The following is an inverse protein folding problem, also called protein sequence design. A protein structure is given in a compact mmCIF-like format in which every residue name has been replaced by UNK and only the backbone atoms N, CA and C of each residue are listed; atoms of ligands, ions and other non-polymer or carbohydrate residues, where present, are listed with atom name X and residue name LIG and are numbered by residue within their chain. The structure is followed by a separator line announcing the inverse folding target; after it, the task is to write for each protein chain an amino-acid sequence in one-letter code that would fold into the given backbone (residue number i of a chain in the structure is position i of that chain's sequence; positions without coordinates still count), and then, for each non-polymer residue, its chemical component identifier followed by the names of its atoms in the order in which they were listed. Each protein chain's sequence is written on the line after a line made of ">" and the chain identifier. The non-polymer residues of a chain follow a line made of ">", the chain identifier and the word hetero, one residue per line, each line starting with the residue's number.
data_IF_743423621544
#
_entry.id   IF_743423621544
#
_cell.length_a   1.000
_cell.length_b   1.000
_cell.length_c   1.000
_cell.angle_alpha   90.00
_cell.angle_beta   90.00
_cell.angle_gamma   90.00
#
_symmetry.space_group_name_H-M   'P 1'
#
loop_
_entity.id
_entity.type
_entity.pdbx_description
1 polymer ?
#
# COMPACT_ATOMS: atom_id res chain seq x y z
N UNK A 1 23.11 -0.45 -41.45
CA UNK A 1 23.32 -1.12 -40.09
C UNK A 1 22.32 -0.22 -39.28
N UNK A 2 20.68 -0.04 -39.61
CA UNK A 2 19.57 0.78 -38.89
C UNK A 2 18.94 0.32 -38.16
N UNK A 3 18.78 -1.61 -38.18
CA UNK A 3 17.79 -1.82 -37.57
C UNK A 3 17.76 -2.09 -35.69
N UNK A 4 19.40 -1.88 -35.32
CA UNK A 4 19.52 -2.41 -33.89
C UNK A 4 19.01 -1.08 -32.93
N UNK A 5 19.38 0.10 -33.81
CA UNK A 5 19.51 1.25 -32.58
C UNK A 5 17.66 1.78 -32.57
N UNK A 6 16.60 1.80 -33.71
CA UNK A 6 15.63 1.96 -33.63
C UNK A 6 14.75 0.88 -32.88
N UNK A 7 14.88 -0.38 -32.94
CA UNK A 7 14.68 -1.70 -31.61
C UNK A 7 15.05 -0.85 -30.57
N UNK A 8 16.35 -0.65 -30.02
CA UNK A 8 16.88 -0.57 -28.94
C UNK A 8 15.89 0.50 -28.02
N UNK A 9 15.84 1.75 -29.02
CA UNK A 9 15.25 2.98 -28.63
C UNK A 9 13.71 2.54 -28.49
N UNK A 10 12.91 1.86 -29.25
CA UNK A 10 11.65 1.67 -28.47
C UNK A 10 11.47 0.67 -27.49
N UNK A 11 12.19 -0.12 -27.22
CA UNK A 11 12.24 -0.88 -25.79
C UNK A 11 12.61 -0.29 -25.14
N UNK A 12 13.63 0.72 -24.82
CA UNK A 12 13.89 1.70 -23.54
C UNK A 12 12.72 2.75 -23.01
N UNK A 13 12.29 3.03 -24.39
CA UNK A 13 10.95 3.64 -23.98
C UNK A 13 10.19 3.22 -23.83
N UNK A 14 9.32 1.31 -23.73
CA UNK A 14 8.65 0.72 -23.35
C UNK A 14 8.53 0.11 -21.50
N UNK A 15 9.98 0.08 -21.41
CA UNK A 15 10.39 -0.23 -19.74
C UNK A 15 10.37 0.85 -19.00
N UNK A 16 10.44 2.69 -19.69
CA UNK A 16 10.13 3.52 -18.57
C UNK A 16 8.71 3.35 -18.64
N UNK A 17 7.34 3.20 -19.00
CA UNK A 17 6.79 3.37 -18.57
C UNK A 17 5.63 2.36 -18.14
N UNK A 18 6.69 1.41 -18.53
CA UNK A 18 6.07 0.20 -17.36
C UNK A 18 6.30 0.35 -16.23
N UNK A 19 7.42 0.87 -15.69
CA UNK A 19 7.81 1.05 -14.69
C UNK A 19 7.41 2.46 -14.08
N UNK A 20 6.98 3.23 -14.58
CA UNK A 20 6.05 3.90 -14.60
C UNK A 20 4.35 3.98 -13.37
N UNK A 21 3.91 3.17 -14.86
CA UNK A 21 2.75 2.34 -14.38
C UNK A 21 2.83 1.35 -12.94
N UNK A 22 3.63 0.78 -13.01
CA UNK A 22 4.10 -0.07 -11.15
C UNK A 22 4.26 0.95 -9.97
N UNK A 23 5.16 2.20 -10.04
CA UNK A 23 5.44 3.09 -9.29
C UNK A 23 3.82 3.97 -8.98
N UNK A 24 3.18 4.07 -10.04
CA UNK A 24 1.65 4.91 -9.98
C UNK A 24 0.77 3.88 -8.99
N UNK A 25 0.67 2.46 -9.34
CA UNK A 25 0.31 1.38 -8.75
C UNK A 25 0.00 1.49 -7.47
N UNK A 26 1.43 0.97 -7.04
CA UNK A 26 2.11 1.08 -5.83
C UNK A 26 1.31 2.32 -4.76
N UNK A 27 1.84 3.68 -5.12
CA UNK A 27 1.53 4.72 -4.37
C UNK A 27 0.29 4.96 -4.33
N UNK A 28 -0.46 5.30 -5.35
CA UNK A 28 -2.04 4.77 -6.15
C UNK A 28 -2.80 3.73 -5.34
N UNK A 29 -2.59 3.16 -5.39
CA UNK A 29 -3.03 1.47 -4.84
C UNK A 29 -3.25 1.46 -3.04
N UNK A 30 -2.06 1.96 -3.14
CA UNK A 30 -1.99 2.41 -0.69
C UNK A 30 -2.31 3.77 -0.62
N UNK A 31 -2.50 4.50 -1.33
CA UNK A 31 -3.03 5.81 -1.07
C UNK A 31 -4.43 6.13 -1.01
N UNK A 32 -4.74 5.25 -2.10
CA UNK A 32 -6.43 4.72 -1.77
C UNK A 32 -7.21 3.87 -0.60
N UNK A 33 -6.11 2.98 -0.38
CA UNK A 33 -6.04 1.82 0.54
C UNK A 33 -5.89 2.82 2.17
N UNK A 34 -5.48 3.65 2.22
CA UNK A 34 -5.22 4.57 3.38
C UNK A 34 -5.84 5.91 3.08
N UNK A 35 -6.70 6.17 2.53
CA UNK A 35 -7.74 7.49 1.98
C UNK A 35 -8.93 7.31 3.44
N UNK A 36 -9.58 6.64 3.99
CA UNK A 36 -10.34 6.23 4.27
C UNK A 36 -9.85 6.56 6.48
N UNK A 37 -8.75 6.76 6.34
CA UNK A 37 -8.04 7.21 8.03
C UNK A 37 -8.78 8.58 8.03
N UNK A 38 -7.93 9.46 7.27
CA UNK A 38 -8.37 10.63 7.21
C UNK A 38 -9.76 11.69 7.40
N UNK A 39 -10.76 10.86 6.42
CA UNK A 39 -12.05 11.72 7.34
C UNK A 39 -12.58 10.79 9.00
N UNK A 40 -11.91 10.03 9.35
CA UNK A 40 -11.71 9.71 10.87
C UNK A 40 -11.03 10.17 11.58
N UNK A 41 -10.05 10.62 11.08
CA UNK A 41 -9.41 11.84 11.94
C UNK A 41 -10.18 13.05 12.16
N UNK A 42 -10.11 13.41 10.57
CA UNK A 42 -11.13 14.91 10.86
C UNK A 42 -12.38 15.16 11.96
N UNK A 43 -13.33 13.50 11.73
CA UNK A 43 -14.07 13.53 12.51
C UNK A 43 -14.04 13.57 14.10
N UNK A 44 -12.98 13.02 14.63
CA UNK A 44 -12.96 12.81 15.51
C UNK A 44 -12.31 13.95 16.36
N UNK A 45 -11.81 14.83 15.61
CA UNK A 45 -11.25 16.19 15.65
C UNK A 45 -12.29 17.55 15.88
N UNK A 46 -13.51 17.05 14.72
CA UNK A 46 -14.72 17.65 15.01
C UNK A 46 -15.51 17.39 15.99
N UNK A 47 -15.29 15.94 16.65
CA UNK A 47 -16.03 15.20 18.20
C UNK A 47 -15.52 16.31 19.41
N UNK A 48 -14.83 17.00 19.41
CA UNK A 48 -13.47 17.27 20.26
C UNK A 48 -12.49 16.39 21.05
N UNK A 49 -12.27 15.05 20.90
CA UNK A 49 -11.58 13.79 20.63
C UNK A 49 -10.33 14.22 20.01
N UNK A 50 -9.90 15.68 20.21
CA UNK A 50 -8.46 15.93 20.17
C UNK A 50 -7.41 14.75 19.93
N UNK A 51 -7.04 14.55 21.24
CA UNK A 51 -5.80 12.97 21.01
C UNK A 51 -6.16 12.45 20.10
N UNK A 52 -7.26 11.95 20.31
CA UNK A 52 -7.14 10.60 19.36
C UNK A 52 -7.38 11.06 17.70
N UNK A 53 -7.95 12.14 17.31
CA UNK A 53 -7.85 12.67 16.15
C UNK A 53 -6.45 12.70 15.48
N UNK A 54 -5.52 13.42 16.39
CA UNK A 54 -4.49 13.29 15.89
C UNK A 54 -3.41 12.57 15.92
N UNK A 55 -3.75 10.93 16.71
CA UNK A 55 -2.96 10.22 16.47
C UNK A 55 -3.19 9.68 15.15
N UNK A 56 -4.42 9.46 14.81
CA UNK A 56 -5.21 8.55 13.63
C UNK A 56 -4.33 9.45 12.52
N UNK A 57 -4.09 10.72 12.59
CA UNK A 57 -3.39 11.56 11.41
C UNK A 57 -2.68 11.60 11.66
N UNK A 58 -1.61 11.15 12.76
CA UNK A 58 0.21 10.68 12.14
C UNK A 58 0.07 8.75 11.74
N UNK A 59 -0.65 8.47 12.06
CA UNK A 59 -1.07 6.79 12.04
C UNK A 59 -1.04 7.00 10.08
N UNK A 60 -2.29 7.96 9.79
CA UNK A 60 -1.75 8.41 7.93
C UNK A 60 -0.37 8.91 7.87
N UNK A 61 0.50 9.36 8.33
CA UNK A 61 1.40 10.32 7.83
C UNK A 61 2.29 8.88 8.27
N UNK A 62 2.42 8.20 9.08
CA UNK A 62 3.14 7.04 9.52
C UNK A 62 3.06 5.88 7.90
N UNK A 63 1.88 5.55 7.75
CA UNK A 63 1.72 4.75 6.75
C UNK A 63 2.27 5.30 5.47
N UNK A 64 2.35 6.62 5.11
CA UNK A 64 2.60 7.08 3.76
C UNK A 64 4.22 6.96 3.69
N UNK A 65 4.74 7.34 4.71
CA UNK A 65 6.64 7.28 5.05
C UNK A 65 6.50 5.89 4.75
N UNK A 66 6.05 4.85 5.26
CA UNK A 66 6.55 3.06 5.58
C UNK A 66 6.61 2.95 3.63
N UNK A 67 5.06 3.42 2.70
CA UNK A 67 4.64 3.37 1.74
C UNK A 67 5.87 3.56 0.74
N UNK A 68 6.44 4.67 0.40
CA UNK A 68 7.50 5.24 0.04
C UNK A 68 8.84 4.90 0.74
N UNK A 69 9.05 4.56 1.73
CA UNK A 69 10.31 4.33 2.12
C UNK A 69 10.65 2.56 1.77
N UNK A 70 9.45 1.32 1.81
CA UNK A 70 9.56 0.44 1.48
C UNK A 70 9.12 0.50 0.07
N UNK A 71 9.59 0.97 -0.72
CA UNK A 71 9.39 1.19 -1.94
C UNK A 71 9.91 0.07 -2.86
N UNK A 72 9.40 -0.74 -3.75
CA UNK A 72 10.00 -1.58 -4.24
C UNK A 72 11.39 -1.32 -5.60
N UNK A 73 11.36 -0.27 -5.69
CA UNK A 73 12.33 0.57 -6.29
C UNK A 73 13.70 1.07 -5.74
N UNK A 74 13.44 1.12 -4.06
CA UNK A 74 14.54 1.58 -3.55
C UNK A 74 15.16 -0.16 -2.77
N UNK A 75 14.15 -1.37 -2.46
CA UNK A 75 15.10 -2.16 -2.33
C UNK A 75 14.74 -4.03 -3.26
N UNK A 76 15.54 -3.93 -4.30
CA UNK A 76 15.38 -4.32 -5.72
C UNK A 76 15.44 -5.96 -5.22
N UNK A 77 16.12 -6.08 -4.13
CA UNK A 77 17.08 -7.49 -4.09
C UNK A 77 15.50 -8.05 -3.13
N UNK A 78 15.00 -7.49 -2.39
CA UNK A 78 14.27 -7.82 -1.24
C UNK A 78 12.30 -8.31 -2.04
N UNK A 79 12.12 -9.61 -1.81
CA UNK A 79 10.48 -9.98 -1.89
C UNK A 79 9.80 -9.22 -1.65
N UNK A 80 8.16 -9.01 -2.66
CA UNK A 80 7.24 -8.05 -2.24
C UNK A 80 6.62 -8.07 -1.28
N UNK A 81 6.06 -9.45 -0.79
CA UNK A 81 5.92 -9.67 0.59
C UNK A 81 6.18 -9.07 1.81
N UNK A 82 7.79 -9.08 1.75
CA UNK A 82 8.44 -8.34 3.14
C UNK A 82 7.75 -7.12 2.89
N UNK A 83 8.18 -5.91 2.01
CA UNK A 83 7.76 -4.81 1.88
C UNK A 83 5.89 -4.12 2.45
N UNK A 84 5.77 -5.14 1.51
CA UNK A 84 4.09 -5.57 2.07
C UNK A 84 4.02 -5.38 3.22
N UNK A 85 4.35 -6.81 3.99
CA UNK A 85 4.33 -6.78 5.26
C UNK A 85 4.06 -5.63 6.53
N UNK A 86 5.05 -4.78 6.87
CA UNK A 86 5.01 -3.89 7.35
C UNK A 86 3.83 -2.69 7.18
N UNK A 87 3.36 -2.74 6.02
CA UNK A 87 2.21 -1.31 5.28
C UNK A 87 1.06 -2.01 5.52
N UNK A 88 0.99 -3.45 5.70
CA UNK A 88 -0.54 -4.14 6.00
C UNK A 88 -0.17 -4.59 7.58
N UNK A 89 0.86 -4.15 8.07
CA UNK A 89 0.73 -4.01 9.51
C UNK A 89 0.35 -3.10 9.96
N UNK A 90 0.66 -1.93 9.90
CA UNK A 90 -0.03 -0.29 9.86
C UNK A 90 -1.13 -0.19 9.62
N UNK A 91 -1.84 -0.64 8.58
CA UNK A 91 -3.14 -0.94 8.12
C UNK A 91 -4.03 -1.78 8.98
N UNK A 92 -3.68 -2.94 9.47
CA UNK A 92 -4.72 -3.72 10.37
C UNK A 92 -4.03 -3.07 11.42
N UNK A 93 -3.36 -2.14 12.62
CA UNK A 93 -3.00 -0.92 13.75
C UNK A 93 -4.44 -0.22 13.13
N UNK A 94 -4.29 0.35 12.33
CA UNK A 94 -5.23 1.32 11.92
C UNK A 94 -6.97 0.76 12.09
N UNK A 95 -7.17 -0.10 11.70
CA UNK A 95 -8.76 -0.93 11.88
C UNK A 95 -8.62 -0.91 13.27
N UNK A 96 -7.51 -1.73 14.14
CA UNK A 96 -7.65 -2.13 15.43
C UNK A 96 -8.24 -0.48 16.54
N UNK A 97 -6.93 0.19 16.06
CA UNK A 97 -7.73 2.08 16.37
C UNK A 97 -8.66 2.33 16.55
N UNK A 98 -9.27 2.55 15.12
CA UNK A 98 -10.49 2.61 14.79
C UNK A 98 -11.62 2.31 15.94
N UNK A 99 -11.50 0.77 15.57
CA UNK A 99 -12.38 -0.25 16.56
C UNK A 99 -12.54 -0.01 18.17
N UNK A 100 -11.00 0.66 18.24
CA UNK A 100 -11.35 1.61 19.93
C UNK A 100 -11.45 2.78 19.93
N UNK A 101 -11.57 3.73 18.91
CA UNK A 101 -12.79 4.82 19.23
C UNK A 101 -13.74 4.41 19.01
N UNK A 102 -14.32 3.77 18.32
CA UNK A 102 -15.93 3.52 18.35
C UNK A 102 -16.32 2.48 19.89
N UNK A 103 -15.14 2.10 20.91
CA UNK A 103 -16.06 1.55 21.47
C UNK A 103 -16.09 -0.47 21.44
N UNK A 104 -15.22 -0.82 20.35
CA UNK A 104 -15.31 -1.95 20.55
C UNK A 104 -15.87 -2.49 18.77
N UNK A 105 -15.44 -3.59 18.80
CA UNK A 105 -15.99 -4.46 17.09
C UNK A 105 -17.75 -4.68 17.40
N UNK A 106 -18.43 -4.67 18.70
CA UNK A 106 -19.87 -4.66 17.83
C UNK A 106 -19.98 -3.30 18.08
N UNK A 107 -20.10 -2.50 18.51
CA UNK A 107 -20.02 -0.82 18.80
C UNK A 107 -19.87 -0.28 17.13
N UNK A 108 -18.77 -0.89 16.70
CA UNK A 108 -18.06 -0.73 15.19
C UNK A 108 -19.48 -1.34 13.77
N UNK A 109 -20.00 -2.16 14.54
CA UNK A 109 -20.77 -3.11 13.63
C UNK A 109 -20.01 -4.37 12.69
N UNK A 110 -18.82 -4.22 13.12
CA UNK A 110 -18.14 -5.30 12.82
C UNK A 110 -18.47 -7.01 13.29
N UNK A 111 -19.12 -7.40 12.38
CA UNK A 111 -19.61 -8.94 12.88
C UNK A 111 -18.17 -9.42 11.98
N UNK A 112 -17.56 -11.03 12.39
CA UNK A 112 -16.64 -11.99 12.00
C UNK A 112 -16.78 -11.72 10.73
N UNK A 113 -18.40 -11.96 9.71
CA UNK A 113 -18.60 -11.60 8.90
C UNK A 113 -18.43 -10.70 7.66
N UNK A 114 -18.07 -9.30 8.16
CA UNK A 114 -17.67 -8.05 7.28
C UNK A 114 -15.92 -8.57 7.31
N UNK A 115 -15.42 -9.08 8.63
CA UNK A 115 -14.36 -9.50 8.54
C UNK A 115 -13.33 -9.87 7.04
N UNK A 116 -14.20 -11.32 6.76
CA UNK A 116 -14.36 -12.37 5.54
C UNK A 116 -13.90 -11.23 4.45
N UNK A 117 -14.86 -10.00 4.12
CA UNK A 117 -14.64 -9.03 3.09
C UNK A 117 -13.04 -9.01 3.16
N UNK A 118 -12.07 -8.81 4.23
CA UNK A 118 -10.71 -8.47 4.08
C UNK A 118 -10.01 -9.46 3.44
N UNK A 119 -10.53 -10.88 3.25
CA UNK A 119 -9.04 -11.84 2.24
C UNK A 119 -8.81 -11.17 0.99
N UNK A 120 -9.70 -10.48 0.20
CA UNK A 120 -9.85 -10.17 -1.26
C UNK A 120 -8.64 -9.38 -0.94
N UNK A 121 -8.76 -8.09 0.05
CA UNK A 121 -7.66 -7.15 0.53
C UNK A 121 -6.24 -7.74 1.09
N UNK A 122 -6.44 -9.06 1.45
CA UNK A 122 -5.19 -9.68 1.42
C UNK A 122 -4.64 -10.64 0.26
N UNK A 123 -5.29 -10.89 -1.05
CA UNK A 123 -5.09 -11.03 -2.46
C UNK A 123 -3.33 -11.12 -3.13
N UNK A 124 -3.15 -9.37 -2.52
CA UNK A 124 -2.06 -8.82 -3.17
C UNK A 124 -1.17 -9.70 -3.08
N UNK A 125 -1.19 -10.25 -1.14
CA UNK A 125 0.13 -10.72 -0.57
C UNK A 125 0.29 -12.11 -1.46
N UNK A 126 -0.56 -13.04 -1.72
CA UNK A 126 -0.33 -14.36 -2.26
C UNK A 126 0.12 -14.54 -3.62
N UNK A 127 -0.58 -13.12 -4.57
CA UNK A 127 0.21 -13.18 -6.06
C UNK A 127 1.00 -12.93 -6.21
N UNK A 128 1.75 -11.81 -5.53
CA UNK A 128 2.92 -11.43 -5.27
C UNK A 128 4.32 -11.69 -4.40
N UNK A 129 3.61 -13.30 -4.10
CA UNK A 129 4.71 -13.50 -3.16
C UNK A 129 5.77 -14.17 -3.21
N UNK A 130 6.17 -14.72 -4.44
CA UNK A 130 7.79 -14.65 -4.22
C UNK A 130 7.85 -13.45 -5.89
N UNK A 131 7.33 -13.08 -6.32
CA UNK A 131 7.77 -11.66 -7.17
C UNK A 131 8.70 -10.85 -6.65
N UNK A 132 10.17 -10.50 -7.13
CA UNK A 132 11.22 -9.64 -6.57
C UNK A 132 10.82 -8.85 -8.08
N UNK A 133 11.76 -7.38 -8.12
CA UNK A 133 11.66 -6.86 -8.61
C UNK A 133 12.95 -7.02 -9.37
N UNK A 134 13.90 -7.92 -9.28
CA UNK A 134 15.28 -7.84 -9.93
C UNK A 134 15.10 -9.37 -11.08
N UNK A 135 13.42 -9.99 -11.08
CA UNK A 135 13.61 -10.63 -11.49
C UNK A 135 12.56 -10.88 -12.71
N UNK A 136 12.07 -9.63 -12.84
CA UNK A 136 11.71 -9.09 -14.27
C UNK A 136 13.03 -8.20 -14.93
N UNK A 137 13.79 -7.79 -14.22
CA UNK A 137 15.44 -7.17 -14.97
C UNK A 137 15.95 -8.30 -15.82
N UNK A 138 15.37 -9.75 -15.18
CA UNK A 138 15.91 -11.07 -16.08
C UNK A 138 15.28 -11.63 -17.14
N UNK A 139 13.96 -11.24 -17.34
CA UNK A 139 13.10 -11.98 -17.93
C UNK A 139 13.30 -11.34 -19.74
N UNK A 140 13.78 -9.66 -19.39
CA UNK A 140 14.10 -8.85 -20.72
C UNK A 140 15.03 -8.79 -21.14
N UNK A 141 16.12 -9.79 -20.33
CA UNK A 141 17.76 -9.41 -20.63
C UNK A 141 17.61 -10.52 -21.74
#
# INVERSE_FOLDING_TARGET
>A
MDNKESVTGRRARADGDSRRGEKLGWTGGFAGGFLWILPLGCVRLAQGHYGEGVVTLGLFVFAMTLVIALAPWRHPATPYYVLLLPVYAVFFVGVAWAVHMYGGLEAAGLKIWNLSWALPCLSPLFLLWNRRWRNEEKKDA
#
